data_IF_020171990855
#
_entry.id   IF_020171990855
#
_cell.length_a   1.000
_cell.length_b   1.000
_cell.length_c   1.000
_cell.angle_alpha   90.00
_cell.angle_beta   90.00
_cell.angle_gamma   90.00
#
_symmetry.space_group_name_H-M   'P 1'
#
loop_
_entity.id
_entity.type
_entity.pdbx_description
1 polymer ?
#
# COMPACT_ATOMS: atom_id res chain seq x y z
N UNK A 1 1.57 -4.13 33.94
CA UNK A 1 2.85 -5.32 33.11
C UNK A 1 4.13 -4.62 33.99
N UNK A 2 4.32 -5.44 35.18
CA UNK A 2 5.47 -5.32 35.38
C UNK A 2 6.95 -5.21 34.42
N UNK A 3 7.18 -4.73 34.02
CA UNK A 3 8.65 -4.73 33.32
C UNK A 3 10.05 -5.28 34.03
N UNK A 4 10.76 -6.37 33.41
CA UNK A 4 11.27 -6.68 33.26
C UNK A 4 12.69 -5.99 34.04
N UNK A 5 13.51 -6.24 35.65
CA UNK A 5 14.03 -4.98 35.87
C UNK A 5 15.92 -5.90 35.58
N UNK A 6 15.69 -7.25 34.99
CA UNK A 6 16.95 -7.79 35.47
C UNK A 6 17.74 -7.49 33.90
N UNK A 7 18.87 -7.17 33.83
CA UNK A 7 19.80 -6.56 32.79
C UNK A 7 21.14 -7.40 33.17
N UNK A 8 20.72 -9.14 32.00
CA UNK A 8 21.58 -9.60 32.06
C UNK A 8 23.32 -9.23 31.58
N UNK A 9 24.36 -10.07 32.01
CA UNK A 9 25.67 -10.21 31.37
C UNK A 9 25.61 -9.55 29.83
N UNK A 10 24.92 -10.75 29.10
CA UNK A 10 24.51 -10.48 27.70
C UNK A 10 23.78 -9.77 27.15
N UNK A 11 23.21 -8.41 28.19
CA UNK A 11 22.63 -7.64 27.59
C UNK A 11 23.72 -6.16 28.09
N UNK A 12 24.19 -6.50 28.70
CA UNK A 12 25.56 -5.25 28.78
C UNK A 12 26.36 -5.01 27.67
N UNK A 13 26.95 -6.89 27.57
CA UNK A 13 27.86 -6.80 26.04
C UNK A 13 27.35 -6.69 24.74
N UNK A 14 26.07 -6.57 24.68
CA UNK A 14 25.71 -6.45 23.34
C UNK A 14 25.41 -4.62 23.09
N UNK A 15 25.05 -3.75 24.72
CA UNK A 15 25.11 -2.27 24.66
C UNK A 15 26.26 -1.72 24.74
N UNK A 16 28.23 -2.62 24.70
CA UNK A 16 28.59 -2.02 24.87
C UNK A 16 29.06 -2.12 23.23
N UNK A 17 28.75 -3.62 22.63
CA UNK A 17 28.94 -3.77 21.28
C UNK A 17 28.15 -2.54 20.27
N UNK A 18 26.82 -2.16 20.54
CA UNK A 18 26.32 -1.07 20.14
C UNK A 18 27.00 0.29 20.23
N UNK A 19 27.33 0.31 21.88
CA UNK A 19 28.28 1.83 21.67
C UNK A 19 29.41 1.64 20.95
N UNK A 20 30.71 1.01 20.88
CA UNK A 20 31.75 0.56 20.11
C UNK A 20 31.76 0.91 18.56
N UNK A 21 30.38 0.31 17.78
CA UNK A 21 30.49 0.74 16.63
C UNK A 21 29.70 1.84 16.57
N UNK A 22 28.90 2.79 17.47
CA UNK A 22 28.61 4.13 17.51
C UNK A 22 27.18 3.92 16.44
N UNK A 23 27.00 2.93 17.05
CA UNK A 23 25.05 2.43 16.87
C UNK A 23 24.00 3.14 17.47
N UNK A 24 23.54 3.95 16.35
CA UNK A 24 22.09 4.53 16.91
C UNK A 24 20.78 3.81 17.19
N UNK A 25 20.21 3.90 18.16
CA UNK A 25 19.05 3.33 18.16
C UNK A 25 17.86 3.98 17.88
N UNK A 26 17.16 3.51 16.69
CA UNK A 26 16.14 4.22 16.06
C UNK A 26 14.87 4.23 16.46
N UNK A 27 14.02 5.13 17.52
CA UNK A 27 12.84 5.08 18.29
C UNK A 27 11.79 5.29 16.90
N UNK A 28 11.45 4.28 17.11
CA UNK A 28 9.75 4.40 16.69
C UNK A 28 8.58 4.82 16.64
N UNK A 29 8.46 5.92 15.80
CA UNK A 29 7.25 6.66 15.57
C UNK A 29 5.57 5.57 15.61
N UNK A 30 4.71 6.45 16.14
CA UNK A 30 3.29 5.57 16.25
C UNK A 30 3.27 4.82 17.78
N UNK A 31 4.61 5.17 19.07
CA UNK A 31 3.43 5.23 20.20
C UNK A 31 4.09 6.05 21.02
N UNK A 32 3.05 6.12 21.89
CA UNK A 32 3.39 7.67 22.65
C UNK A 32 4.46 7.86 23.06
N UNK A 33 5.85 8.26 22.98
CA UNK A 33 6.32 8.94 23.74
C UNK A 33 8.03 10.19 22.92
N UNK A 34 7.22 11.23 23.35
CA UNK A 34 8.67 12.53 23.04
C UNK A 34 9.87 12.34 22.38
N UNK A 35 10.20 13.78 21.56
CA UNK A 35 10.86 14.20 20.77
C UNK A 35 12.12 14.69 21.22
N UNK A 36 13.52 14.22 20.68
CA UNK A 36 14.44 14.92 21.10
C UNK A 36 15.69 14.84 19.85
N UNK A 37 15.80 13.62 19.26
CA UNK A 37 16.59 13.03 18.30
C UNK A 37 16.46 13.48 16.59
N UNK A 38 15.90 14.52 16.24
CA UNK A 38 15.91 14.89 14.83
C UNK A 38 17.11 16.03 14.86
N UNK A 39 17.71 16.45 15.23
CA UNK A 39 18.90 17.29 14.63
C UNK A 39 19.82 16.64 14.26
N UNK A 40 20.01 15.76 14.07
CA UNK A 40 21.58 15.22 13.13
C UNK A 40 21.31 13.83 12.01
N UNK A 41 20.16 13.56 12.02
CA UNK A 41 19.37 12.60 10.69
C UNK A 41 18.19 12.45 10.40
N UNK A 42 18.10 12.84 9.44
CA UNK A 42 16.65 13.10 8.64
C UNK A 42 15.54 11.71 8.47
N UNK A 43 15.89 10.79 9.27
CA UNK A 43 14.99 9.65 8.90
C UNK A 43 13.85 9.43 9.98
N UNK A 44 12.61 8.82 9.38
CA UNK A 44 11.32 8.45 9.68
C UNK A 44 11.42 7.12 10.37
N UNK A 45 11.28 6.02 11.65
CA UNK A 45 10.75 4.91 11.27
C UNK A 45 9.48 4.71 11.92
N UNK A 46 8.41 3.93 10.75
CA UNK A 46 7.35 3.91 11.41
C UNK A 46 7.00 1.89 11.02
N UNK A 47 6.63 2.07 12.43
CA UNK A 47 5.45 0.57 12.49
C UNK A 47 4.44 0.24 11.84
N UNK A 48 4.82 -0.54 10.52
CA UNK A 48 3.38 -0.52 9.90
C UNK A 48 2.22 -1.40 10.83
N UNK A 49 1.02 -1.60 10.41
CA UNK A 49 -0.02 -2.56 10.63
C UNK A 49 0.72 -4.32 10.47
N UNK A 50 0.57 -5.10 11.25
CA UNK A 50 0.52 -6.84 11.40
C UNK A 50 -0.43 -7.17 10.28
N UNK A 51 0.02 -7.61 8.90
CA UNK A 51 -0.24 -8.24 8.23
C UNK A 51 -0.58 -9.92 8.08
N UNK A 52 -0.88 -10.81 7.16
CA UNK A 52 -0.50 -12.09 7.24
C UNK A 52 0.51 -13.03 7.87
N UNK A 53 1.91 -11.87 8.28
CA UNK A 53 2.62 -12.56 9.11
C UNK A 53 2.43 -12.01 10.24
N UNK A 54 3.15 -12.76 11.67
CA UNK A 54 3.42 -12.53 13.04
C UNK A 54 4.22 -11.76 13.21
N UNK A 55 4.84 -10.97 12.24
CA UNK A 55 6.10 -9.81 12.19
C UNK A 55 5.37 -8.79 11.65
N UNK A 56 5.58 -7.96 12.54
CA UNK A 56 5.32 -5.98 11.96
C UNK A 56 6.55 -5.79 11.38
N UNK A 57 6.24 -5.00 9.84
CA UNK A 57 6.95 -4.41 8.81
C UNK A 57 7.38 -3.37 9.76
N UNK A 58 8.55 -3.15 9.71
CA UNK A 58 9.59 -1.45 10.12
C UNK A 58 9.68 -0.91 8.11
N UNK A 59 8.98 0.42 8.48
CA UNK A 59 9.55 1.50 7.61
C UNK A 59 10.27 2.44 7.61
N UNK A 60 11.54 2.24 7.22
CA UNK A 60 12.36 3.79 7.84
C UNK A 60 13.02 4.53 6.48
N UNK A 61 12.36 5.69 6.60
CA UNK A 61 12.50 6.68 5.30
C UNK A 61 13.46 8.15 5.70
N UNK A 62 13.65 8.66 4.88
CA UNK A 62 14.73 9.31 4.79
C UNK A 62 13.77 10.82 4.24
N UNK A 63 13.26 11.63 5.63
CA UNK A 63 12.84 12.97 4.80
C UNK A 63 12.10 13.01 4.03
N UNK A 64 10.59 14.37 4.26
CA UNK A 64 9.48 14.13 3.82
C UNK A 64 9.68 14.72 2.59
N UNK A 65 10.59 14.15 1.93
CA UNK A 65 10.55 14.73 0.44
C UNK A 65 9.76 14.22 -0.44
N UNK A 66 8.62 14.79 -0.40
CA UNK A 66 7.64 14.53 -1.68
C UNK A 66 8.53 14.14 -3.20
N UNK A 67 7.95 13.60 -3.76
CA UNK A 67 8.98 13.30 -4.95
C UNK A 67 8.40 14.07 -6.23
N UNK A 68 7.64 15.20 -5.98
CA UNK A 68 6.67 16.32 -7.04
C UNK A 68 5.38 15.45 -6.53
N UNK A 69 4.45 15.75 -7.92
CA UNK A 69 3.12 15.17 -7.71
C UNK A 69 3.90 13.65 -9.18
N UNK A 70 3.30 12.55 -8.41
CA UNK A 70 3.15 11.25 -9.61
C UNK A 70 2.97 11.09 -10.56
N UNK A 71 4.17 11.42 -11.07
CA UNK A 71 3.75 11.05 -12.56
C UNK A 71 3.05 10.44 -13.25
N UNK A 72 1.71 10.67 -13.78
CA UNK A 72 1.40 9.65 -14.82
C UNK A 72 1.90 8.53 -15.33
N UNK A 73 1.20 7.38 -15.08
CA UNK A 73 2.14 5.86 -15.47
C UNK A 73 0.86 4.85 -16.09
N UNK A 74 1.00 5.13 -17.33
CA UNK A 74 0.52 3.66 -18.09
C UNK A 74 0.44 2.15 -17.07
N UNK A 75 -0.53 1.53 -17.18
CA UNK A 75 -0.57 0.39 -16.43
C UNK A 75 -0.89 -0.42 -17.63
N UNK A 76 -0.40 -1.44 -17.90
CA UNK A 76 0.04 -2.62 -18.66
C UNK A 76 -1.73 -3.58 -18.69
N UNK A 77 -1.74 -3.51 -16.91
CA UNK A 77 -3.59 -4.51 -17.25
C UNK A 77 -4.49 -3.76 -17.79
N UNK A 78 -4.51 -2.25 -18.25
CA UNK A 78 -5.51 -1.73 -18.94
C UNK A 78 -5.91 -2.09 -20.04
N UNK A 79 -4.64 -2.60 -20.69
CA UNK A 79 -5.24 -3.24 -22.04
C UNK A 79 -5.56 -4.66 -22.36
N UNK A 80 -5.28 -5.47 -21.10
CA UNK A 80 -5.90 -6.61 -20.86
C UNK A 80 -7.99 -6.59 -20.67
N UNK A 81 -8.26 -5.00 -20.06
CA UNK A 81 -9.46 -4.94 -20.19
C UNK A 81 -10.67 -4.77 -21.38
N UNK A 82 -11.41 -5.54 -21.02
CA UNK A 82 -12.56 -5.61 -22.91
C UNK A 82 -12.94 -4.22 -23.10
N UNK A 83 -13.14 -3.58 -22.50
CA UNK A 83 -13.94 -2.03 -22.56
C UNK A 83 -12.59 -0.97 -22.68
N UNK A 84 -11.28 -1.60 -22.87
CA UNK A 84 -10.28 -0.64 -22.77
C UNK A 84 -10.09 0.37 -24.08
N UNK A 85 -9.73 -0.57 -25.18
CA UNK A 85 -9.67 0.11 -26.74
C UNK A 85 -11.11 1.41 -26.96
N UNK A 86 -12.14 0.83 -26.58
CA UNK A 86 -13.59 1.69 -26.20
C UNK A 86 -13.54 2.78 -25.66
N UNK A 87 -12.58 3.03 -24.21
CA UNK A 87 -12.77 4.25 -23.44
C UNK A 87 -11.78 4.65 -24.48
N UNK A 88 -10.76 4.61 -25.16
CA UNK A 88 -9.48 5.52 -25.57
C UNK A 88 -9.81 5.48 -26.57
N UNK A 89 -10.35 4.91 -27.50
CA UNK A 89 -11.30 5.61 -28.67
C UNK A 89 -12.24 6.82 -28.44
N UNK A 90 -13.10 6.48 -27.85
CA UNK A 90 -14.21 7.18 -27.39
C UNK A 90 -13.37 8.66 -27.00
N UNK A 91 -12.32 8.92 -26.30
CA UNK A 91 -11.96 10.27 -25.64
C UNK A 91 -11.00 10.38 -26.86
N UNK A 92 -10.49 9.83 -27.83
CA UNK A 92 -9.85 10.30 -28.73
C UNK A 92 -10.69 10.70 -29.64
N UNK A 93 -11.99 10.61 -30.21
CA UNK A 93 -12.60 11.05 -31.19
C UNK A 93 -13.26 12.55 -30.79
N UNK A 94 -14.06 12.25 -29.50
CA UNK A 94 -13.87 13.39 -28.28
C UNK A 94 -13.41 14.81 -28.62
N UNK A 95 -12.33 14.87 -28.66
CA UNK A 95 -11.11 16.14 -28.74
C UNK A 95 -11.15 16.31 -30.72
N UNK A 96 -12.27 17.45 -31.31
CA UNK A 96 -12.12 18.23 -31.94
C UNK A 96 -11.71 19.52 -31.79
N UNK A 97 -10.35 19.58 -32.22
CA UNK A 97 -9.46 20.71 -32.23
C UNK A 97 -8.54 21.08 -33.54
N UNK A 98 -9.52 22.37 -34.07
CA UNK A 98 -8.53 22.57 -35.29
C UNK A 98 -7.03 23.57 -35.25
N UNK A 99 -5.85 22.72 -34.80
CA UNK A 99 -4.87 23.76 -34.93
C UNK A 99 -3.58 22.71 -35.37
N UNK A 100 -2.33 23.29 -34.95
CA UNK A 100 -1.71 22.42 -36.04
C UNK A 100 -1.36 20.84 -34.92
N UNK A 101 -0.51 19.91 -35.92
CA UNK A 101 -1.11 18.38 -35.71
C UNK A 101 -0.60 18.55 -34.07
N UNK A 102 0.62 18.90 -33.72
CA UNK A 102 1.35 18.56 -31.93
C UNK A 102 0.51 19.28 -31.06
N UNK A 103 -0.11 20.28 -31.30
CA UNK A 103 -1.53 20.85 -30.03
C UNK A 103 -2.32 19.82 -30.00
N UNK A 104 -2.95 19.41 -31.24
CA UNK A 104 -3.72 18.21 -31.12
C UNK A 104 -3.29 17.01 -30.69
N UNK A 105 -2.24 16.88 -30.81
CA UNK A 105 -1.57 15.36 -30.28
C UNK A 105 -1.77 15.59 -28.85
N UNK A 106 -1.31 17.26 -28.61
CA UNK A 106 -1.53 17.42 -26.59
C UNK A 106 -2.57 17.19 -25.93
N UNK A 107 -3.01 18.25 -26.63
CA UNK A 107 -4.60 18.10 -25.72
C UNK A 107 -5.15 16.35 -25.89
N UNK A 108 -5.57 15.48 -27.16
CA UNK A 108 -5.48 14.13 -26.95
C UNK A 108 -4.65 13.60 -25.87
N UNK A 109 -3.57 13.59 -26.02
CA UNK A 109 -2.86 12.78 -24.84
C UNK A 109 -3.94 13.41 -23.04
N UNK A 110 -3.37 14.83 -22.70
CA UNK A 110 -4.39 15.27 -22.18
C UNK A 110 -5.31 14.78 -21.60
N UNK A 111 -6.36 14.54 -22.46
CA UNK A 111 -7.77 14.34 -22.16
C UNK A 111 -8.36 13.10 -21.80
N UNK A 112 -6.87 12.34 -22.59
CA UNK A 112 -6.96 10.66 -22.73
C UNK A 112 -6.28 10.67 -21.30
N UNK A 113 -5.35 11.38 -20.55
CA UNK A 113 -4.73 10.95 -19.07
C UNK A 113 -5.76 11.35 -18.24
N UNK A 114 -7.04 12.22 -18.41
CA UNK A 114 -7.60 12.11 -17.32
C UNK A 114 -8.78 11.10 -17.04
N UNK A 115 -9.15 10.99 -18.50
CA UNK A 115 -10.38 10.18 -18.22
C UNK A 115 -9.68 8.51 -18.30
N UNK A 116 -8.49 8.08 -18.30
CA UNK A 116 -8.12 7.08 -18.03
C UNK A 116 -7.61 7.17 -16.26
N UNK A 117 -7.78 7.95 -15.89
CA UNK A 117 -7.61 8.37 -14.63
C UNK A 117 -8.83 7.63 -13.81
N UNK A 118 -9.84 8.69 -14.43
CA UNK A 118 -11.37 7.87 -13.90
C UNK A 118 -11.74 6.89 -14.52
N UNK A 119 -11.47 5.85 -15.02
CA UNK A 119 -11.55 5.19 -15.13
C UNK A 119 -11.15 3.97 -14.13
N UNK A 120 -9.48 4.08 -14.39
CA UNK A 120 -8.87 3.27 -13.72
C UNK A 120 -9.26 3.53 -12.41
N UNK A 121 -9.95 4.34 -11.52
CA UNK A 121 -11.16 4.42 -10.58
C UNK A 121 -11.82 3.38 -10.28
N UNK A 122 -12.61 3.58 -11.46
CA UNK A 122 -13.95 3.02 -11.09
C UNK A 122 -13.48 1.60 -11.43
N UNK A 123 -12.95 1.31 -12.36
CA UNK A 123 -12.33 -0.09 -13.07
C UNK A 123 -12.15 -1.03 -11.72
N UNK A 124 -10.93 -0.57 -11.45
CA UNK A 124 -9.21 -1.02 -10.46
C UNK A 124 -9.97 -0.26 -9.42
N UNK A 125 -10.37 0.88 -9.02
CA UNK A 125 -10.06 1.03 -7.44
C UNK A 125 -11.39 0.89 -7.18
N UNK A 126 -12.27 0.31 -7.81
CA UNK A 126 -12.74 -1.19 -6.80
C UNK A 126 -12.11 -2.44 -6.37
N UNK A 127 -11.03 -2.65 -6.71
CA UNK A 127 -10.37 -3.50 -6.44
C UNK A 127 -9.82 -3.32 -4.91
N UNK A 128 -9.53 -2.14 -4.21
CA UNK A 128 -9.01 -1.46 -3.30
C UNK A 128 -10.32 -1.51 -1.97
N UNK A 129 -11.44 -1.39 -2.37
CA UNK A 129 -12.22 -0.81 -1.69
C UNK A 129 -12.93 -2.26 -1.69
N UNK A 130 -13.61 -3.50 -2.64
CA UNK A 130 -13.77 -4.62 -2.20
C UNK A 130 -12.65 -4.89 -1.31
N UNK A 131 -11.25 -5.40 -1.70
CA UNK A 131 -10.08 -5.80 -0.59
C UNK A 131 -10.49 -5.47 0.93
N UNK A 132 -10.92 -4.05 1.10
CA UNK A 132 -11.26 -3.53 2.58
C UNK A 132 -12.79 -4.00 3.31
N UNK A 133 -13.60 -3.71 1.77
CA UNK A 133 -14.83 -4.54 2.28
C UNK A 133 -14.54 -6.15 2.79
N UNK A 134 -13.77 -6.70 2.16
CA UNK A 134 -13.84 -8.23 2.27
C UNK A 134 -12.73 -8.72 3.48
N UNK A 135 -11.87 -7.67 3.64
CA UNK A 135 -11.18 -7.95 4.91
C UNK A 135 -12.06 -7.53 6.49
N UNK A 136 -12.89 -6.58 6.26
CA UNK A 136 -13.91 -6.05 7.22
C UNK A 136 -14.76 -7.21 7.44
N UNK A 137 -15.11 -8.12 6.47
CA UNK A 137 -16.42 -9.17 6.67
C UNK A 137 -15.47 -10.25 7.62
N UNK A 138 -13.94 -10.44 6.88
CA UNK A 138 -13.35 -11.54 7.71
C UNK A 138 -13.11 -11.21 8.99
N UNK A 139 -13.37 -10.03 9.24
CA UNK A 139 -12.79 -9.43 11.13
C UNK A 139 -13.60 -9.67 11.37
N UNK A 140 -14.97 -9.18 11.06
CA UNK A 140 -16.32 -9.67 12.06
C UNK A 140 -16.25 -11.12 11.98
N UNK A 141 -16.29 -12.22 11.17
CA UNK A 141 -16.52 -13.34 11.39
C UNK A 141 -15.47 -13.53 12.23
N UNK A 142 -14.36 -13.51 13.04
CA UNK A 142 -13.01 -13.70 13.80
C UNK A 142 -13.79 -12.84 14.75
N UNK A 143 -14.21 -12.08 14.92
CA UNK A 143 -15.00 -11.52 16.25
C UNK A 143 -15.74 -12.45 17.16
N UNK A 144 -16.62 -12.68 15.89
CA UNK A 144 -17.95 -13.68 16.32
C UNK A 144 -17.31 -15.26 17.13
N UNK A 145 -16.68 -15.62 16.30
CA UNK A 145 -15.86 -16.50 16.76
C UNK A 145 -15.05 -16.58 17.98
N UNK A 146 -14.95 -15.68 18.64
CA UNK A 146 -14.18 -15.11 19.81
C UNK A 146 -15.35 -15.35 21.18
N UNK A 147 -16.80 -15.36 20.32
CA UNK A 147 -18.09 -15.03 21.50
C UNK A 147 -18.46 -16.50 21.82
N UNK A 148 -19.32 -17.22 20.03
CA UNK A 148 -19.24 -18.57 20.29
C UNK A 148 -18.19 -19.67 19.20
N UNK A 149 -18.92 -20.77 19.30
CA UNK A 149 -18.60 -22.00 18.12
C UNK A 149 -18.60 -21.47 17.02
N UNK A 150 -18.07 -21.55 15.75
CA UNK A 150 -18.32 -21.71 14.43
C UNK A 150 -19.43 -22.41 14.20
N UNK A 151 -20.64 -22.17 13.27
CA UNK A 151 -20.89 -23.25 12.20
C UNK A 151 -20.36 -23.78 10.88
N UNK A 152 -20.66 -24.65 10.39
CA UNK A 152 -20.47 -24.84 9.06
C UNK A 152 -20.37 -23.92 7.90
N UNK A 153 -21.24 -23.89 8.02
CA UNK A 153 -21.82 -22.66 7.37
C UNK A 153 -20.82 -21.07 6.78
N UNK A 154 -20.60 -21.06 8.65
CA UNK A 154 -19.92 -19.61 8.54
C UNK A 154 -17.89 -19.98 8.15
N UNK A 155 -17.95 -21.28 8.50
CA UNK A 155 -16.24 -22.12 8.29
C UNK A 155 -16.12 -22.22 6.67
N UNK A 156 -17.23 -22.24 5.90
CA UNK A 156 -17.13 -22.21 4.43
C UNK A 156 -16.91 -20.87 3.84
N UNK A 157 -17.87 -20.16 4.75
CA UNK A 157 -18.12 -18.38 4.45
C UNK A 157 -16.47 -18.04 4.46
N UNK A 158 -16.00 -18.17 5.56
CA UNK A 158 -14.41 -17.73 5.95
C UNK A 158 -13.13 -18.23 4.87
N UNK A 159 -13.64 -19.07 4.58
CA UNK A 159 -12.77 -19.70 3.12
C UNK A 159 -12.37 -19.54 1.64
N UNK A 160 -14.08 -18.99 1.75
CA UNK A 160 -14.65 -18.17 0.20
C UNK A 160 -14.13 -16.74 0.52
N UNK A 161 -14.19 -15.93 1.54
CA UNK A 161 -13.38 -14.57 1.63
C UNK A 161 -11.78 -14.54 1.82
N UNK A 162 -11.25 -15.33 2.28
CA UNK A 162 -9.94 -15.78 2.99
C UNK A 162 -9.30 -16.10 1.17
N UNK A 163 -9.99 -16.24 0.21
CA UNK A 163 -9.70 -16.44 -1.02
C UNK A 163 -9.82 -15.47 -1.87
N UNK A 164 -11.12 -14.59 -1.67
CA UNK A 164 -11.58 -13.63 -2.93
C UNK A 164 -9.93 -12.12 -1.69
N UNK A 165 -9.77 -12.47 -0.87
CA UNK A 165 -8.68 -11.35 -0.04
C UNK A 165 -7.26 -11.54 -0.87
N UNK A 166 -6.93 -13.07 -0.90
CA UNK A 166 -5.77 -13.68 -1.89
C UNK A 166 -5.87 -13.42 -3.18
N UNK A 167 -6.44 -13.04 -3.78
CA UNK A 167 -6.89 -12.84 -5.25
C UNK A 167 -6.98 -11.40 -5.29
N UNK A 168 -7.84 -10.68 -5.13
CA UNK A 168 -7.51 -9.41 -4.52
C UNK A 168 -6.30 -8.55 -4.47
N UNK A 169 -5.26 -8.97 -3.45
CA UNK A 169 -4.30 -9.08 -2.85
C UNK A 169 -3.57 -8.81 -4.09
N UNK A 170 -2.92 -10.46 -4.95
CA UNK A 170 -2.40 -10.75 -5.76
C UNK A 170 -2.54 -9.64 -6.96
N UNK A 171 -3.87 -9.37 -7.25
CA UNK A 171 -4.06 -7.42 -8.16
C UNK A 171 -3.89 -6.77 -7.93
N UNK A 172 -3.45 -6.65 -6.31
CA UNK A 172 -3.13 -5.17 -6.16
C UNK A 172 -0.96 -5.18 -6.16
N UNK A 173 -1.07 -6.70 -5.72
CA UNK A 173 0.83 -6.81 -6.10
C UNK A 173 1.65 -6.75 -7.57
N UNK A 174 0.09 -6.74 -8.17
CA UNK A 174 0.68 -6.78 -9.89
C UNK A 174 0.55 -5.72 -10.36
N UNK A 175 -0.15 -4.70 -9.68
CA UNK A 175 -0.44 -3.14 -10.07
C UNK A 175 1.18 -2.41 -9.29
N UNK A 176 1.44 -3.07 -8.23
CA UNK A 176 2.63 -2.49 -7.57
C UNK A 176 3.68 -2.69 -7.67
N UNK A 177 3.96 -3.89 -8.59
CA UNK A 177 4.91 -4.35 -9.32
C UNK A 177 5.16 -2.87 -10.51
N UNK A 178 4.47 -3.51 -11.38
CA UNK A 178 4.40 -2.47 -12.55
C UNK A 178 4.81 -0.72 -11.86
N UNK A 179 4.17 -0.21 -11.04
CA UNK A 179 4.05 0.76 -10.24
C UNK A 179 5.92 0.93 -10.12
N UNK A 180 6.50 0.32 -9.23
CA UNK A 180 7.65 0.20 -8.49
C UNK A 180 8.98 0.19 -9.85
N UNK A 181 9.75 0.76 -9.32
CA UNK A 181 10.77 1.14 -10.36
C UNK A 181 11.65 -0.23 -10.19
N UNK A 182 11.78 -1.25 -9.96
CA UNK A 182 12.59 -2.81 -9.56
C UNK A 182 12.36 -3.02 -11.28
N UNK A 183 13.46 -2.96 -11.73
CA UNK A 183 13.48 -3.50 -12.98
C UNK A 183 14.25 -5.15 -12.78
#
# INVERSE_FOLDING_TARGET
MKGCLKVDSDMKAFNEFIKGLELSDLLMQGRQFTWKWLENFHFCLWGLPRGVSDHSPLLLMKDGRGWGPRAFRFLNAWTLHHQFQSVVKKSWEEVEVSSWAGFVIQEKIRKLRLTLKIWNAEVFGNVNLSLKSAEGKLHSLDLLAESRDRDDSEVQRRRDLRKEVWDLNKKIEWIWLQKSRLD
#
